data_IF_365051652856
#
_entry.id   IF_365051652856
#
_cell.length_a   1.000
_cell.length_b   1.000
_cell.length_c   1.000
_cell.angle_alpha   90.00
_cell.angle_beta   90.00
_cell.angle_gamma   90.00
#
_symmetry.space_group_name_H-M   'P 1'
#
loop_
_entity.id
_entity.type
_entity.pdbx_description
1 polymer ?
#
# COMPACT_ATOMS: atom_id res chain seq x y z
N UNK A 1 -23.57 11.28 58.02
CA UNK A 1 -23.70 9.95 58.37
C UNK A 1 -24.58 9.51 56.80
N UNK A 2 -24.41 8.04 57.22
CA UNK A 2 -23.90 7.04 55.89
C UNK A 2 -25.63 6.70 55.67
N UNK A 3 -26.69 6.71 54.27
CA UNK A 3 -26.56 5.32 53.50
C UNK A 3 -26.65 5.68 52.10
N UNK A 4 -25.59 4.87 51.43
CA UNK A 4 -26.20 4.31 50.06
C UNK A 4 -27.32 3.39 49.67
N UNK A 5 -28.34 3.57 48.64
CA UNK A 5 -28.64 2.77 48.05
C UNK A 5 -28.82 2.97 46.47
N UNK A 6 -28.37 2.11 45.66
CA UNK A 6 -28.75 2.08 44.18
C UNK A 6 -29.89 2.04 43.37
N UNK A 7 -30.48 2.79 42.58
CA UNK A 7 -31.43 2.61 41.16
C UNK A 7 -31.47 3.55 40.08
N UNK A 8 -30.36 3.49 39.30
CA UNK A 8 -30.79 4.12 37.94
C UNK A 8 -31.23 5.42 37.68
N UNK A 9 -30.46 6.59 36.63
CA UNK A 9 -30.81 7.04 35.59
C UNK A 9 -30.41 7.03 34.28
N UNK A 10 -31.01 6.49 33.16
CA UNK A 10 -30.62 7.35 31.96
C UNK A 10 -29.21 7.86 31.49
N UNK A 11 -28.09 7.02 30.98
CA UNK A 11 -27.66 8.61 30.24
C UNK A 11 -27.11 7.85 28.66
N UNK A 12 -27.22 8.76 27.51
CA UNK A 12 -27.02 7.91 26.39
C UNK A 12 -25.40 7.73 26.11
N UNK A 13 -25.67 6.76 25.07
CA UNK A 13 -24.52 6.12 24.11
C UNK A 13 -24.23 7.46 23.29
N UNK A 14 -23.54 8.65 23.41
CA UNK A 14 -22.80 9.54 22.18
C UNK A 14 -21.23 9.27 22.41
N UNK A 15 -21.29 8.46 21.30
CA UNK A 15 -20.04 7.92 20.13
C UNK A 15 -19.56 9.06 18.82
N UNK A 16 -18.41 9.58 19.60
CA UNK A 16 -17.95 10.88 18.67
C UNK A 16 -17.78 10.58 17.16
N UNK A 17 -18.21 12.30 16.63
CA UNK A 17 -17.92 12.24 15.38
C UNK A 17 -16.20 12.20 15.27
N UNK A 18 -15.82 12.93 16.31
CA UNK A 18 -14.26 13.36 15.80
C UNK A 18 -12.99 12.46 15.69
N UNK A 19 -13.44 11.61 15.81
CA UNK A 19 -12.05 10.34 15.42
C UNK A 19 -12.58 9.99 14.17
N UNK A 20 -13.53 10.06 13.47
CA UNK A 20 -13.40 9.80 12.35
C UNK A 20 -12.47 10.90 11.28
N UNK A 21 -12.80 12.02 11.97
CA UNK A 21 -12.31 13.11 11.08
C UNK A 21 -10.59 13.42 11.08
N UNK A 22 -10.08 13.22 12.56
CA UNK A 22 -8.54 13.16 12.55
C UNK A 22 -8.16 12.25 11.52
N UNK A 23 -8.54 10.60 12.09
CA UNK A 23 -8.47 9.60 11.11
C UNK A 23 -8.02 9.76 9.03
N UNK A 24 -9.41 10.18 8.85
CA UNK A 24 -9.56 10.98 7.48
C UNK A 24 -8.59 11.68 7.47
N UNK A 25 -7.94 12.49 8.38
CA UNK A 25 -6.83 14.17 7.46
C UNK A 25 -5.36 13.44 7.82
N UNK A 26 -5.28 12.25 8.48
CA UNK A 26 -4.34 11.93 8.64
C UNK A 26 -3.61 11.04 7.48
N UNK A 27 -5.13 10.17 6.75
CA UNK A 27 -4.98 9.53 5.74
C UNK A 27 -4.68 10.33 4.44
N UNK A 28 -5.06 11.25 4.63
CA UNK A 28 -5.03 12.25 3.33
C UNK A 28 -3.60 12.70 3.33
N UNK A 29 -2.88 12.89 4.25
CA UNK A 29 -1.75 14.00 4.77
C UNK A 29 -0.77 12.74 4.16
N UNK A 30 -0.50 11.44 4.75
CA UNK A 30 0.18 10.09 4.61
C UNK A 30 0.49 10.31 2.53
N UNK A 31 -0.77 10.12 2.50
CA UNK A 31 -0.62 9.99 1.07
C UNK A 31 -0.20 11.32 0.04
N UNK A 32 -0.24 12.33 0.42
CA UNK A 32 0.40 13.45 0.10
C UNK A 32 1.60 13.20 -0.03
N UNK A 33 2.09 12.63 1.25
CA UNK A 33 4.12 12.13 1.25
C UNK A 33 4.41 11.83 0.62
N UNK A 34 3.95 10.45 0.25
CA UNK A 34 4.19 9.42 -0.68
C UNK A 34 3.95 10.02 -2.30
N UNK A 35 3.00 10.78 -2.04
CA UNK A 35 2.80 11.65 -3.80
C UNK A 35 4.28 12.59 -3.89
N UNK A 36 4.46 13.66 -2.94
CA UNK A 36 5.60 14.55 -2.91
C UNK A 36 7.16 13.76 -3.02
N UNK A 37 6.82 12.13 -2.26
CA UNK A 37 8.10 11.32 -2.91
C UNK A 37 8.17 10.94 -4.13
N UNK A 38 7.31 10.54 -4.88
CA UNK A 38 7.03 10.23 -6.01
C UNK A 38 7.80 11.35 -6.88
N UNK A 39 7.12 12.47 -6.50
CA UNK A 39 7.61 13.55 -7.98
C UNK A 39 8.89 14.40 -7.83
N UNK A 40 9.48 14.12 -6.13
CA UNK A 40 11.01 13.88 -6.23
C UNK A 40 11.97 13.23 -7.12
N UNK A 41 11.32 11.89 -6.93
CA UNK A 41 12.23 11.00 -7.66
C UNK A 41 11.94 10.73 -9.46
N UNK A 42 10.70 11.25 -9.60
CA UNK A 42 9.75 11.30 -10.86
C UNK A 42 9.40 12.83 -11.19
N UNK A 43 10.25 13.69 -11.20
CA UNK A 43 10.07 15.38 -11.47
C UNK A 43 8.72 15.76 -12.80
N UNK A 44 8.19 14.85 -13.45
CA UNK A 44 7.44 15.22 -14.24
C UNK A 44 6.07 14.35 -14.56
N UNK A 45 6.00 13.09 -13.32
CA UNK A 45 4.40 12.81 -13.28
C UNK A 45 3.64 13.58 -11.99
N UNK A 46 2.39 13.18 -12.64
CA UNK A 46 1.12 13.14 -11.72
C UNK A 46 1.03 12.21 -11.17
N UNK A 47 1.33 11.96 -9.99
CA UNK A 47 1.26 10.51 -9.39
C UNK A 47 0.41 9.79 -9.14
N UNK A 48 -0.89 10.95 -8.96
CA UNK A 48 -2.14 10.81 -8.15
C UNK A 48 -2.74 10.28 -9.72
N UNK A 49 -2.66 10.28 -11.33
CA UNK A 49 -3.20 10.08 -12.12
C UNK A 49 -2.22 9.01 -13.05
N UNK A 50 -0.89 8.72 -12.67
CA UNK A 50 -0.10 7.90 -13.49
C UNK A 50 -0.30 6.58 -12.86
N UNK A 51 -0.09 6.57 -11.40
CA UNK A 51 0.26 5.83 -10.62
C UNK A 51 -1.11 5.02 -9.51
N UNK A 52 -1.98 5.99 -9.48
CA UNK A 52 -3.16 5.42 -8.22
C UNK A 52 -3.82 4.62 -8.84
N UNK A 53 -4.24 3.96 -10.49
CA UNK A 53 -4.96 2.71 -10.89
C UNK A 53 -4.24 2.58 -12.25
N UNK A 54 -3.14 1.98 -11.87
CA UNK A 54 -1.51 0.82 -12.88
C UNK A 54 -1.58 -0.09 -12.39
N UNK A 55 -1.97 -0.79 -13.81
CA UNK A 55 -1.82 -2.48 -13.99
C UNK A 55 -2.64 -3.08 -12.92
N UNK A 56 -2.05 -3.94 -11.93
CA UNK A 56 -2.86 -5.33 -10.67
C UNK A 56 -2.51 -4.77 -9.48
N UNK A 57 -1.41 -3.80 -9.33
CA UNK A 57 -1.52 -3.75 -7.66
C UNK A 57 -1.23 -2.04 -7.08
N UNK A 58 -0.61 -1.78 -8.51
CA UNK A 58 -0.65 0.38 -8.25
C UNK A 58 -2.41 0.75 -7.77
N UNK A 59 -2.78 0.62 -6.45
CA UNK A 59 -4.14 0.98 -6.37
C UNK A 59 -4.49 0.51 -5.49
N UNK A 60 -5.85 0.62 -4.74
CA UNK A 60 -6.41 0.05 -3.58
C UNK A 60 -7.03 -1.66 -4.22
N UNK A 61 -6.05 -3.17 -3.04
CA UNK A 61 -6.54 -3.68 -3.77
C UNK A 61 -5.13 -4.81 -4.01
N UNK A 62 -4.90 -5.66 -5.20
CA UNK A 62 -4.03 -6.31 -5.96
C UNK A 62 -4.15 -7.61 -6.03
N UNK A 63 -4.56 -8.56 -6.72
CA UNK A 63 -4.62 -9.55 -7.41
C UNK A 63 -3.46 -10.02 -8.30
N UNK A 64 -2.68 -11.28 -8.68
CA UNK A 64 -2.83 -12.15 -10.04
C UNK A 64 -0.99 -12.25 -10.20
N UNK A 65 -0.25 -11.25 -10.98
CA UNK A 65 1.11 -11.40 -11.35
C UNK A 65 1.22 -9.97 -11.70
N UNK A 66 2.36 -9.54 -11.37
CA UNK A 66 2.52 -7.71 -11.60
C UNK A 66 2.60 -7.50 -13.41
N UNK A 67 2.03 -6.75 -14.11
CA UNK A 67 1.87 -6.92 -15.36
C UNK A 67 3.37 -6.04 -16.05
N UNK A 68 4.29 -5.43 -15.14
CA UNK A 68 5.29 -4.51 -15.57
C UNK A 68 6.47 -4.52 -14.47
N UNK A 69 7.79 -4.58 -14.65
CA UNK A 69 8.19 -3.58 -13.39
C UNK A 69 7.86 -2.78 -12.43
N UNK A 70 7.05 -1.82 -13.34
CA UNK A 70 6.47 -0.78 -12.32
C UNK A 70 4.94 -1.26 -11.71
N UNK A 71 4.35 -2.29 -11.99
CA UNK A 71 3.47 -2.73 -11.05
C UNK A 71 3.84 -3.64 -10.15
N UNK A 72 5.24 -4.45 -10.01
CA UNK A 72 5.90 -5.25 -9.00
C UNK A 72 6.75 -4.34 -8.05
N UNK A 73 6.87 -2.84 -8.47
CA UNK A 73 7.17 -1.78 -7.41
C UNK A 73 6.08 -1.91 -6.21
N UNK A 74 5.21 -1.42 -6.92
CA UNK A 74 3.41 -1.40 -6.04
C UNK A 74 3.18 -2.84 -5.23
N UNK A 75 3.52 -4.11 -6.21
CA UNK A 75 3.15 -5.64 -5.20
C UNK A 75 4.23 -5.26 -4.29
N UNK A 76 5.56 -4.75 -4.28
CA UNK A 76 6.21 -4.88 -3.10
C UNK A 76 6.23 -3.98 -2.09
N UNK A 77 5.59 -2.62 -2.01
CA UNK A 77 4.67 -2.04 -1.27
C UNK A 77 3.87 -2.04 -0.83
N UNK A 78 3.19 -2.69 -1.16
CA UNK A 78 1.50 -3.70 -0.82
C UNK A 78 2.12 -4.59 0.43
N UNK A 79 3.11 -4.98 -0.01
CA UNK A 79 3.56 -6.41 1.20
C UNK A 79 4.30 -5.67 2.07
N UNK A 80 5.10 -4.51 1.48
CA UNK A 80 5.56 -3.29 3.09
C UNK A 80 4.38 -2.84 3.82
N UNK A 81 3.46 -2.47 3.26
CA UNK A 81 2.56 -1.82 4.04
C UNK A 81 1.79 -3.26 5.19
N UNK A 82 1.18 -4.34 4.49
CA UNK A 82 1.04 -5.80 5.05
C UNK A 82 2.30 -6.03 6.46
N UNK A 83 3.28 -5.91 5.78
CA UNK A 83 4.77 -5.96 7.36
C UNK A 83 4.44 -4.90 8.28
N UNK A 84 4.07 -3.43 7.79
CA UNK A 84 3.39 -2.56 8.45
C UNK A 84 2.51 -2.73 9.15
N UNK A 85 1.81 -3.09 9.13
CA UNK A 85 0.50 -3.38 9.88
C UNK A 85 0.47 -4.59 10.64
N UNK A 86 1.43 -5.31 10.81
CA UNK A 86 1.76 -6.43 11.62
C UNK A 86 2.87 -6.12 13.11
N UNK A 87 4.00 -4.67 12.53
CA UNK A 87 4.87 -4.94 13.65
C UNK A 87 4.16 -4.11 14.70
N UNK A 88 4.62 -4.89 15.71
CA UNK A 88 4.78 -4.36 17.47
C UNK A 88 4.61 -3.04 17.21
N UNK A 89 5.70 -2.17 17.01
CA UNK A 89 6.01 -0.77 16.75
C UNK A 89 4.59 0.11 16.27
N UNK A 90 3.95 -0.56 15.43
CA UNK A 90 2.94 0.43 14.55
C UNK A 90 1.74 -0.37 15.35
N UNK A 91 1.33 -0.65 16.29
CA UNK A 91 0.31 -1.63 17.30
C UNK A 91 -1.02 -0.63 17.90
N UNK A 92 -0.49 1.14 17.75
CA UNK A 92 -1.65 2.05 18.36
C UNK A 92 -2.39 1.81 17.34
N UNK A 93 -4.04 2.43 18.25
CA UNK A 93 -4.93 2.44 17.56
C UNK A 93 -4.72 3.04 16.57
N UNK A 94 -3.93 4.24 16.26
CA UNK A 94 -4.08 5.33 15.37
C UNK A 94 -2.95 5.42 14.15
N UNK A 95 -2.12 3.92 14.62
CA UNK A 95 -1.12 3.59 13.43
C UNK A 95 -1.49 3.30 13.05
N UNK A 96 -1.59 3.17 11.45
CA UNK A 96 -1.26 2.54 10.22
C UNK A 96 -0.79 3.41 8.94
N UNK A 97 -0.26 2.47 8.09
CA UNK A 97 0.35 2.92 6.95
C UNK A 97 -0.28 3.43 6.26
N UNK A 98 -1.36 3.61 5.97
CA UNK A 98 -1.88 5.12 5.21
C UNK A 98 -2.15 6.48 6.06
N UNK A 99 -1.99 6.42 7.00
CA UNK A 99 -2.52 7.46 8.05
C UNK A 99 -1.58 8.34 8.98
N UNK A 100 -0.39 7.42 8.71
CA UNK A 100 0.48 7.97 9.79
C UNK A 100 1.62 9.00 9.29
N UNK A 101 2.14 9.93 9.80
CA UNK A 101 2.97 11.03 9.19
C UNK A 101 4.39 10.95 9.17
N UNK A 102 5.41 10.75 8.44
CA UNK A 102 6.12 10.64 9.16
C UNK A 102 7.32 11.69 8.64
N UNK A 103 8.26 11.83 8.84
CA UNK A 103 9.51 13.14 8.91
C UNK A 103 10.79 12.31 7.49
N UNK A 104 10.59 13.26 6.60
CA UNK A 104 11.61 12.74 5.66
C UNK A 104 12.26 14.61 4.53
N UNK A 105 13.04 14.02 4.03
CA UNK A 105 13.70 15.08 2.87
C UNK A 105 13.92 14.38 1.60
N UNK A 106 13.74 15.39 0.45
CA UNK A 106 14.11 15.66 -0.18
C UNK A 106 15.03 16.47 -1.04
N UNK A 107 16.28 15.88 -1.75
CA UNK A 107 17.09 16.39 -2.45
C UNK A 107 16.77 16.74 -4.27
N UNK A 108 15.67 17.65 -4.62
CA UNK A 108 15.39 17.58 -5.93
C UNK A 108 16.24 17.85 -6.87
N UNK A 109 17.48 18.41 -6.37
CA UNK A 109 18.71 18.05 -8.03
C UNK A 109 19.19 16.79 -8.01
N UNK A 110 19.86 15.94 -6.76
CA UNK A 110 19.89 14.45 -6.68
C UNK A 110 18.77 13.73 -6.92
N UNK A 111 17.80 14.24 -6.48
CA UNK A 111 16.38 13.15 -6.45
C UNK A 111 16.59 11.89 -5.07
N UNK A 112 16.76 12.71 -4.53
CA UNK A 112 17.67 12.06 -3.27
C UNK A 112 16.62 11.98 -1.90
N UNK A 113 15.68 10.85 -1.75
CA UNK A 113 14.58 10.81 -0.46
C UNK A 113 15.79 10.22 0.86
N UNK A 114 15.59 10.84 1.52
CA UNK A 114 16.01 10.63 3.18
C UNK A 114 15.21 10.79 4.15
N UNK A 115 14.47 9.40 4.73
CA UNK A 115 14.21 8.93 5.99
C UNK A 115 14.58 9.60 7.24
N UNK A 116 14.07 10.83 7.82
CA UNK A 116 14.63 11.18 8.91
C UNK A 116 15.36 10.34 10.26
N UNK A 117 15.93 10.48 11.49
CA UNK A 117 16.27 9.58 12.38
C UNK A 117 15.15 9.72 13.41
N UNK A 118 14.46 11.34 13.33
CA UNK A 118 13.58 11.61 14.54
C UNK A 118 11.86 10.81 14.63
N UNK A 119 11.69 10.17 13.28
CA UNK A 119 10.94 8.95 13.17
C UNK A 119 10.96 8.08 13.98
N UNK A 120 9.72 7.32 15.03
CA UNK A 120 9.77 6.49 15.46
C UNK A 120 9.92 5.01 14.71
N UNK A 121 9.48 3.87 15.43
CA UNK A 121 10.16 2.63 14.70
C UNK A 121 9.09 2.63 13.69
N UNK A 122 8.15 2.90 13.51
CA UNK A 122 6.59 3.04 12.99
C UNK A 122 7.03 3.62 11.71
N UNK A 123 6.93 4.72 12.05
CA UNK A 123 7.01 5.61 10.98
C UNK A 123 8.55 5.82 9.59
N UNK A 124 9.64 5.13 10.62
CA UNK A 124 10.48 5.18 10.17
C UNK A 124 10.53 3.72 8.79
N UNK A 125 9.82 2.77 9.37
CA UNK A 125 9.68 1.82 8.79
C UNK A 125 8.31 1.98 7.21
N UNK A 126 7.55 2.67 7.69
CA UNK A 126 6.80 3.32 6.45
C UNK A 126 7.01 4.33 5.59
N UNK A 127 7.72 5.34 6.31
CA UNK A 127 8.43 6.13 5.50
C UNK A 127 9.81 5.63 4.23
N UNK A 128 10.17 4.52 4.54
CA UNK A 128 11.33 3.63 4.15
C UNK A 128 10.40 2.75 2.67
N UNK A 129 8.93 1.87 3.12
CA UNK A 129 8.48 1.68 2.14
C UNK A 129 8.21 2.76 1.07
N UNK A 130 7.56 3.78 1.35
CA UNK A 130 7.21 5.03 0.72
C UNK A 130 8.61 5.21 -0.60
N UNK A 131 9.32 5.60 0.51
CA UNK A 131 11.12 5.90 0.06
C UNK A 131 11.19 4.92 -1.56
N UNK A 132 11.67 3.21 -1.10
CA UNK A 132 11.67 2.48 -1.65
C UNK A 132 10.67 2.29 -3.18
N UNK A 133 9.56 2.25 -2.92
CA UNK A 133 8.46 2.57 -3.97
C UNK A 133 8.63 3.89 -5.24
N UNK A 134 8.91 5.28 -4.02
CA UNK A 134 9.31 5.86 -5.42
C UNK A 134 10.47 5.96 -5.87
N UNK A 135 11.59 5.46 -5.40
CA UNK A 135 12.84 4.88 -6.03
C UNK A 135 12.54 4.08 -7.27
N UNK A 136 12.26 2.92 -6.81
CA UNK A 136 11.56 1.84 -7.88
C UNK A 136 10.95 2.24 -9.21
N UNK A 137 10.05 3.62 -8.85
CA UNK A 137 9.66 3.43 -10.06
C UNK A 137 10.04 5.05 -10.74
N UNK A 138 11.03 5.11 -10.45
CA UNK A 138 12.17 5.71 -11.15
C UNK A 138 13.09 5.82 -11.75
N UNK A 139 13.10 4.13 -11.45
CA UNK A 139 13.67 3.09 -12.32
C UNK A 139 12.80 2.21 -13.29
N UNK A 140 11.87 2.34 -12.94
CA UNK A 140 10.63 1.43 -13.78
C UNK A 140 10.19 2.41 -15.38
N UNK A 141 9.82 1.38 -16.54
CA UNK A 141 9.47 2.05 -17.23
C UNK A 141 7.88 2.19 -17.40
N UNK A 142 7.49 3.51 -17.65
CA UNK A 142 5.78 3.55 -17.87
C UNK A 142 5.23 3.21 -19.03
N UNK A 143 4.25 2.39 -19.06
CA UNK A 143 3.28 2.04 -20.25
C UNK A 143 2.23 2.27 -19.86
N UNK A 144 1.78 3.31 -20.50
CA UNK A 144 0.03 4.25 -20.36
C UNK A 144 -1.09 2.92 -20.92
N UNK A 145 -0.40 1.92 -21.68
CA UNK A 145 -1.62 0.58 -21.55
C UNK A 145 -1.82 0.03 -20.82
N UNK A 146 -1.02 0.78 -19.86
CA UNK A 146 -1.75 -0.56 -18.29
C UNK A 146 -2.49 0.36 -16.92
N UNK A 147 -2.26 1.38 -17.63
CA UNK A 147 -3.68 2.51 -16.68
C UNK A 147 -4.83 2.09 -16.81
N UNK A 148 -5.52 1.74 -15.88
CA UNK A 148 -7.30 1.23 -15.77
C UNK A 148 -7.34 -0.08 -16.26
N UNK A 149 -6.31 -1.01 -15.51
CA UNK A 149 -6.19 -2.46 -16.05
C UNK A 149 -7.61 -3.10 -15.48
N UNK A 150 -8.63 -3.54 -16.18
CA UNK A 150 -9.49 -4.53 -15.75
C UNK A 150 -8.99 -5.98 -14.95
N UNK A 151 -9.60 -5.95 -13.76
CA UNK A 151 -9.65 -6.74 -13.01
C UNK A 151 -9.20 -8.45 -13.26
N UNK A 152 -10.09 -8.41 -14.54
CA UNK A 152 -10.19 -9.94 -15.09
C UNK A 152 -9.35 -9.97 -15.97
N UNK A 153 -8.17 -9.32 -16.25
CA UNK A 153 -6.58 -9.43 -16.86
C UNK A 153 -5.84 -9.84 -15.38
N UNK A 154 -5.95 -9.45 -14.53
CA UNK A 154 -4.91 -9.36 -13.15
C UNK A 154 -5.35 -10.73 -12.93
N UNK A 155 -6.53 -11.58 -12.61
CA UNK A 155 -6.79 -12.50 -12.51
C UNK A 155 -6.91 -13.29 -13.49
N UNK A 156 -6.05 -13.62 -15.25
CA UNK A 156 -6.20 -14.52 -15.57
C UNK A 156 -4.54 -15.12 -16.14
N UNK A 157 -4.06 -14.40 -15.21
CA UNK A 157 -2.33 -14.49 -15.78
C UNK A 157 -2.31 -16.03 -14.94
N UNK A 158 -3.17 -15.92 -13.69
CA UNK A 158 -2.86 -17.63 -12.90
C UNK A 158 -3.35 -18.24 -13.43
N UNK A 159 -4.36 -17.98 -14.40
CA UNK A 159 -5.21 -19.58 -15.53
C UNK A 159 -4.51 -19.68 -16.37
N UNK A 160 -3.75 -18.99 -17.36
CA UNK A 160 -2.59 -19.60 -18.28
C UNK A 160 -1.78 -20.61 -17.20
N UNK A 161 -0.99 -20.26 -16.44
CA UNK A 161 -0.31 -21.08 -15.67
C UNK A 161 -0.79 -22.16 -14.90
N UNK A 162 -2.40 -22.46 -14.61
CA UNK A 162 -2.47 -23.31 -14.41
C UNK A 162 -3.14 -24.77 -15.43
N UNK A 163 -3.40 -23.94 -16.08
CA UNK A 163 -3.74 -24.35 -18.21
C UNK A 163 -2.52 -25.38 -18.07
N UNK A 164 -1.69 -24.62 -18.44
CA UNK A 164 -0.18 -25.43 -18.86
C UNK A 164 -0.10 -26.39 -17.69
N UNK A 165 -0.05 -26.16 -16.62
CA UNK A 165 -0.10 -27.25 -15.43
C UNK A 165 -0.37 -28.69 -16.08
N UNK A 166 -1.83 -28.23 -16.09
CA UNK A 166 -2.75 -28.98 -16.58
C UNK A 166 -2.62 -29.96 -17.44
N UNK A 167 -2.17 -29.48 -18.74
CA UNK A 167 -1.87 -30.01 -19.73
C UNK A 167 -0.54 -31.08 -20.08
N UNK A 168 0.52 -30.61 -19.22
CA UNK A 168 1.95 -30.79 -18.90
C UNK A 168 1.71 -32.36 -17.96
N UNK A 169 0.89 -32.51 -17.04
CA UNK A 169 -0.06 -33.40 -16.25
C UNK A 169 0.02 -34.57 -17.58
N UNK A 170 -1.28 -33.72 -18.19
CA UNK A 170 -1.82 -34.77 -19.22
C UNK A 170 -1.15 -35.28 -20.05
N UNK A 171 -0.13 -34.72 -20.57
CA UNK A 171 1.12 -35.62 -21.24
C UNK A 171 1.69 -36.42 -20.80
N UNK A 172 2.45 -36.13 -19.62
CA UNK A 172 3.26 -37.13 -18.49
C UNK A 172 2.29 -38.28 -18.20
N UNK A 173 0.70 -38.50 -18.04
CA UNK A 173 0.43 -39.67 -17.99
C UNK A 173 -0.06 -40.29 -18.88
N UNK A 174 -0.23 -39.62 -19.99
CA UNK A 174 -0.43 -40.57 -21.57
C UNK A 174 0.66 -41.05 -21.79
N UNK A 175 1.85 -40.50 -21.86
CA UNK A 175 3.20 -41.04 -21.51
C UNK A 175 3.69 -42.39 -20.87
N UNK A 176 3.74 -42.37 -19.58
CA UNK A 176 3.50 -43.52 -18.64
C UNK A 176 2.76 -44.38 -19.12
N UNK A 177 1.37 -44.26 -19.23
CA UNK A 177 0.69 -45.69 -20.03
C UNK A 177 0.54 -45.89 -21.33
N UNK A 178 2.09 -45.47 -22.12
CA UNK A 178 2.22 -46.50 -23.50
C UNK A 178 3.98 -47.31 -23.10
#
# INVERSE_FOLDING_TARGET
>A
YITQTDSKPHLALEFSSDIFSVAHLNSIKNLLQFEDMIECTVPNSSPLLDYADYGCYCGLGGTGTPVDQLDRCCFTHDACYGTAKTLQSCSSVFDSPYTNTYDYTCDKNTKTITCLGDNDECDMFICRCDKAAAECFAQSPYNASNNHLPSSVCSSASRETSSFLTALTAFAVTLTLL
#
